data_IF_855475085188
#
_entry.id   IF_855475085188
#
_cell.length_a   1.000
_cell.length_b   1.000
_cell.length_c   1.000
_cell.angle_alpha   90.00
_cell.angle_beta   90.00
_cell.angle_gamma   90.00
#
_symmetry.space_group_name_H-M   'P 1'
#
loop_
_entity.id
_entity.type
_entity.pdbx_description
1 polymer ?
#
# COMPACT_ATOMS: atom_id res chain seq x y z
N UNK A 1 -7.36 -5.87 -21.52
CA UNK A 1 -6.39 -4.82 -22.80
C UNK A 1 -7.70 -5.18 -24.53
N UNK A 2 -8.29 -5.96 -24.53
CA UNK A 2 -8.50 -6.10 -25.12
C UNK A 2 -9.86 -5.08 -26.34
N UNK A 3 -9.96 -4.16 -24.92
CA UNK A 3 -11.06 -3.49 -25.67
C UNK A 3 -10.83 -2.07 -25.49
N UNK A 4 -9.31 -1.92 -25.30
CA UNK A 4 -8.48 -0.93 -26.03
C UNK A 4 -8.45 0.33 -24.56
N UNK A 5 -9.12 0.30 -23.47
CA UNK A 5 -8.93 0.88 -22.40
C UNK A 5 -7.58 1.14 -21.70
N UNK A 6 -7.01 0.62 -21.66
CA UNK A 6 -5.50 0.59 -21.48
C UNK A 6 -4.22 0.30 -22.42
N UNK A 7 -3.44 1.50 -22.60
CA UNK A 7 -2.80 1.71 -23.97
C UNK A 7 -1.10 0.67 -24.00
N UNK A 8 -0.79 0.29 -24.61
CA UNK A 8 1.15 0.26 -24.63
C UNK A 8 1.58 1.42 -25.13
N UNK A 9 2.54 1.63 -24.05
CA UNK A 9 3.64 2.71 -23.96
C UNK A 9 2.95 3.83 -23.31
N UNK A 10 1.89 3.98 -22.25
CA UNK A 10 1.26 4.53 -21.81
C UNK A 10 1.71 4.18 -20.10
N UNK A 11 2.08 5.06 -19.15
CA UNK A 11 2.10 5.00 -17.66
C UNK A 11 1.24 4.77 -16.84
N UNK A 12 1.09 3.99 -16.19
CA UNK A 12 -0.02 4.03 -14.91
C UNK A 12 0.09 3.86 -13.94
N UNK A 13 -0.88 4.46 -12.81
CA UNK A 13 -1.16 4.07 -11.75
C UNK A 13 -1.52 2.96 -10.94
N UNK A 14 -1.23 2.16 -10.15
CA UNK A 14 -1.00 0.86 -10.00
C UNK A 14 -1.90 0.81 -8.31
N UNK A 15 -2.92 0.18 -7.99
CA UNK A 15 -3.66 0.36 -6.54
C UNK A 15 -3.85 -1.42 -6.39
N UNK A 16 -3.11 -1.75 -5.26
CA UNK A 16 -4.01 -3.01 -4.66
C UNK A 16 -3.91 -2.54 -3.22
N UNK A 17 -5.43 -3.41 -2.70
CA UNK A 17 -5.82 -3.49 -1.74
C UNK A 17 -6.79 -4.95 -1.43
N UNK A 18 -6.73 -4.99 -0.10
CA UNK A 18 -7.55 -6.39 0.44
C UNK A 18 -9.17 -5.89 0.72
N UNK A 19 -10.21 -5.98 0.20
CA UNK A 19 -11.51 -5.71 0.39
C UNK A 19 -12.25 -6.69 1.11
N UNK A 20 -12.84 -6.43 2.09
CA UNK A 20 -13.86 -7.69 3.08
C UNK A 20 -14.90 -7.79 2.47
N UNK A 21 -15.75 -8.92 1.99
CA UNK A 21 -16.85 -9.16 1.66
C UNK A 21 -17.24 -10.26 2.51
N UNK A 22 -18.19 -9.51 3.35
CA UNK A 22 -19.32 -10.23 3.76
C UNK A 22 -20.28 -11.54 3.35
N UNK A 23 -20.39 -12.41 3.95
CA UNK A 23 -21.24 -13.73 3.46
C UNK A 23 -21.35 -15.00 4.16
N UNK A 24 -22.93 -15.21 4.43
CA UNK A 24 -23.09 -16.46 5.02
C UNK A 24 -23.09 -17.76 4.54
N UNK A 25 -22.14 -18.02 3.60
CA UNK A 25 -21.59 -18.99 2.51
C UNK A 25 -20.80 -19.96 3.89
N UNK A 26 -21.02 -21.50 3.29
CA UNK A 26 -20.20 -22.47 4.86
C UNK A 26 -19.43 -22.37 4.43
N UNK A 27 -18.34 -22.41 3.58
CA UNK A 27 -17.00 -21.81 3.61
C UNK A 27 -16.29 -20.77 3.90
N UNK A 28 -16.95 -19.76 4.20
CA UNK A 28 -16.73 -18.21 4.27
C UNK A 28 -15.89 -18.76 5.56
N UNK A 29 -14.52 -17.71 5.98
CA UNK A 29 -14.18 -17.67 7.61
C UNK A 29 -14.41 -16.58 8.23
N UNK A 30 -14.05 -16.62 9.68
CA UNK A 30 -14.81 -15.40 10.54
C UNK A 30 -13.31 -14.65 10.09
N UNK A 31 -13.43 -12.99 10.07
CA UNK A 31 -12.59 -11.95 9.44
C UNK A 31 -11.86 -11.62 10.92
N UNK A 32 -10.79 -10.57 10.46
CA UNK A 32 -10.71 -9.82 12.24
C UNK A 32 -11.75 -8.79 12.55
N UNK A 33 -12.61 -7.99 11.43
CA UNK A 33 -13.61 -7.51 11.74
C UNK A 33 -14.72 -8.09 12.36
N UNK A 34 -14.57 -9.42 12.68
CA UNK A 34 -15.58 -10.07 14.15
C UNK A 34 -17.04 -10.23 12.76
N UNK A 35 -16.95 -10.56 11.92
CA UNK A 35 -18.12 -11.35 10.57
C UNK A 35 -17.23 -11.93 9.87
N UNK A 36 -18.16 -13.12 9.15
CA UNK A 36 -17.82 -14.76 8.44
C UNK A 36 -17.45 -13.80 6.65
N UNK A 37 -16.74 -13.94 5.75
CA UNK A 37 -16.49 -13.50 4.55
C UNK A 37 -15.28 -14.13 4.29
N UNK A 38 -14.85 -13.23 2.87
CA UNK A 38 -13.44 -13.11 1.98
C UNK A 38 -13.14 -11.79 2.23
N UNK A 39 -11.67 -12.00 1.73
CA UNK A 39 -10.94 -10.92 2.07
C UNK A 39 -10.27 -11.02 0.23
N UNK A 40 -10.84 -10.76 -0.85
CA UNK A 40 -9.93 -11.25 -2.04
C UNK A 40 -9.00 -9.65 -1.89
N UNK A 41 -7.71 -9.81 -2.48
CA UNK A 41 -6.71 -8.74 -2.87
C UNK A 41 -7.33 -8.28 -4.04
N UNK A 42 -7.43 -6.76 -4.56
CA UNK A 42 -7.99 -6.56 -5.60
C UNK A 42 -6.81 -5.36 -6.26
N UNK A 43 -6.06 -5.69 -7.42
CA UNK A 43 -5.37 -4.93 -8.35
C UNK A 43 -6.68 -3.47 -9.41
N UNK A 44 -6.10 -2.46 -9.42
CA UNK A 44 -6.70 -1.46 -10.16
C UNK A 44 -5.73 -0.67 -10.74
N UNK A 45 -6.26 -0.17 -12.00
CA UNK A 45 -5.26 0.73 -13.12
C UNK A 45 -6.64 2.08 -12.77
N UNK A 46 -6.92 3.11 -12.13
CA UNK A 46 -7.97 3.86 -12.49
C UNK A 46 -8.97 3.28 -12.50
N UNK A 47 -9.91 2.97 -12.88
CA UNK A 47 -11.67 2.25 -12.76
C UNK A 47 -10.95 0.47 -13.17
N UNK A 48 -10.21 0.69 -13.69
CA UNK A 48 -10.11 -0.92 -14.32
C UNK A 48 -9.84 -1.93 -13.10
N UNK A 49 -10.32 -2.65 -12.61
CA UNK A 49 -9.60 -4.37 -12.74
C UNK A 49 -8.82 -5.11 -13.18
N UNK A 50 -7.58 -5.62 -12.63
CA UNK A 50 -6.41 -5.64 -13.50
C UNK A 50 -6.15 -6.86 -13.12
N UNK A 51 -6.82 -7.22 -11.58
CA UNK A 51 -6.35 -8.70 -11.60
C UNK A 51 -7.37 -9.04 -9.77
N UNK A 52 -7.93 -9.83 -9.27
CA UNK A 52 -8.43 -10.44 -8.19
C UNK A 52 -7.78 -11.95 -7.77
N UNK A 53 -7.66 -11.55 -6.45
CA UNK A 53 -7.04 -13.28 -6.34
C UNK A 53 -8.00 -13.44 -4.60
N UNK A 54 -8.83 -14.48 -4.92
CA UNK A 54 -9.88 -14.62 -3.71
C UNK A 54 -9.21 -15.76 -2.62
N UNK A 55 -9.54 -14.82 -1.04
CA UNK A 55 -8.92 -15.16 0.10
C UNK A 55 -9.89 -15.30 0.75
N UNK A 56 -9.33 -16.94 1.83
CA UNK A 56 -10.72 -16.52 3.03
C UNK A 56 -10.36 -15.56 3.80
N UNK A 57 -11.49 -15.12 4.74
CA UNK A 57 -11.56 -14.17 5.65
C UNK A 57 -10.38 -13.84 6.59
N UNK A 58 -10.08 -14.92 6.99
CA UNK A 58 -8.97 -14.84 8.52
C UNK A 58 -7.51 -15.36 7.66
N UNK A 59 -7.08 -14.79 6.23
CA UNK A 59 -5.93 -15.13 5.78
C UNK A 59 -5.24 -14.02 6.08
N UNK A 60 -3.85 -13.91 6.33
CA UNK A 60 -2.99 -12.77 6.65
C UNK A 60 -2.87 -12.18 5.28
N UNK A 61 -2.81 -10.94 5.24
CA UNK A 61 -3.25 -10.09 3.66
C UNK A 61 -1.58 -10.16 2.73
N UNK A 62 -0.25 -10.91 3.86
CA UNK A 62 0.76 -11.09 3.39
C UNK A 62 1.18 -12.30 2.89
N UNK A 63 -0.02 -13.56 3.12
CA UNK A 63 0.39 -14.75 2.73
C UNK A 63 0.27 -15.02 0.93
N UNK A 64 1.49 -15.02 0.28
CA UNK A 64 1.76 -15.16 -0.74
C UNK A 64 1.44 -13.96 -1.60
N UNK A 65 1.66 -12.67 -1.07
CA UNK A 65 0.75 -11.50 -1.45
C UNK A 65 2.22 -11.12 -3.00
N UNK A 66 3.35 -11.57 -2.57
CA UNK A 66 4.08 -11.43 -3.73
C UNK A 66 3.87 -11.85 -4.63
N UNK A 67 3.77 -13.62 -4.53
CA UNK A 67 3.29 -13.87 -5.87
C UNK A 67 2.07 -13.73 -6.68
N UNK A 68 1.28 -12.93 -5.89
CA UNK A 68 0.04 -12.56 -6.71
C UNK A 68 0.60 -11.29 -7.20
N UNK A 69 1.09 -10.31 -6.76
CA UNK A 69 1.97 -9.11 -7.36
C UNK A 69 2.64 -9.50 -8.67
N UNK A 70 3.61 -10.46 -8.65
CA UNK A 70 4.33 -10.81 -9.21
C UNK A 70 3.69 -11.66 -11.00
N UNK A 71 2.46 -12.39 -10.66
CA UNK A 71 1.69 -12.79 -11.72
C UNK A 71 1.10 -11.58 -12.32
N UNK A 72 0.31 -10.61 -11.95
CA UNK A 72 -0.41 -9.46 -11.80
C UNK A 72 0.67 -8.47 -13.12
N UNK A 73 1.74 -8.34 -12.07
CA UNK A 73 2.84 -7.36 -13.48
C UNK A 73 3.35 -8.06 -14.43
N UNK A 74 3.61 -8.94 -14.64
CA UNK A 74 3.85 -10.16 -15.21
C UNK A 74 2.68 -9.77 -16.73
N UNK A 75 1.57 -10.11 -16.26
CA UNK A 75 0.72 -10.05 -17.22
C UNK A 75 0.52 -8.55 -17.80
N UNK A 76 0.75 -8.09 -16.99
CA UNK A 76 0.74 -6.58 -17.56
C UNK A 76 1.59 -6.31 -18.21
N UNK A 77 3.28 -6.38 -17.97
CA UNK A 77 3.96 -6.48 -18.56
C UNK A 77 3.84 -7.19 -20.24
N UNK A 78 3.98 -8.29 -20.33
CA UNK A 78 3.46 -8.98 -21.36
C UNK A 78 2.28 -8.59 -22.38
N UNK A 79 1.54 -7.68 -22.08
CA UNK A 79 0.89 -6.94 -23.04
C UNK A 79 1.12 -5.66 -23.20
N UNK A 80 2.73 -5.11 -22.85
CA UNK A 80 3.27 -3.32 -23.18
C UNK A 80 2.39 -2.81 -21.92
N UNK A 81 2.08 -2.84 -21.09
CA UNK A 81 1.26 -1.97 -20.11
C UNK A 81 2.52 -1.77 -18.51
N UNK A 82 2.94 -0.98 -18.97
CA UNK A 82 4.19 -0.18 -17.88
C UNK A 82 3.31 0.79 -16.61
N UNK A 83 4.12 0.10 -15.55
CA UNK A 83 3.34 0.55 -13.98
C UNK A 83 5.15 1.68 -14.02
N UNK A 84 4.09 3.49 -13.95
CA UNK A 84 5.07 4.26 -12.78
C UNK A 84 5.03 4.28 -11.47
N UNK A 85 3.81 3.99 -11.16
CA UNK A 85 3.60 4.39 -10.04
C UNK A 85 2.65 2.98 -9.18
N UNK A 86 3.29 2.58 -7.74
CA UNK A 86 2.10 1.75 -6.79
C UNK A 86 2.02 2.28 -5.91
N UNK A 87 0.55 2.49 -5.56
CA UNK A 87 0.16 2.23 -3.88
C UNK A 87 -0.36 1.42 -3.28
N UNK A 88 -0.08 1.00 -1.95
CA UNK A 88 -0.61 -0.02 -0.94
C UNK A 88 -0.89 0.73 0.29
N UNK A 89 -1.28 -0.18 0.93
CA UNK A 89 -1.37 0.31 2.13
C UNK A 89 -0.26 -0.56 3.36
N UNK A 90 -0.25 -0.30 4.65
CA UNK A 90 0.44 -0.93 5.43
C UNK A 90 0.45 -2.77 6.01
N UNK A 91 -0.63 -3.31 5.27
CA UNK A 91 -0.59 -4.52 5.33
C UNK A 91 0.64 -4.83 4.04
N UNK A 92 0.54 -4.37 3.51
CA UNK A 92 1.40 -4.82 2.33
C UNK A 92 3.35 -4.52 2.93
N UNK A 93 3.40 -3.68 4.04
CA UNK A 93 4.63 -2.99 3.72
C UNK A 93 5.48 -4.14 4.52
N UNK A 94 6.31 -5.36 3.45
CA UNK A 94 7.08 -6.50 3.88
C UNK A 94 8.48 -6.28 2.96
N UNK A 95 9.45 -7.21 3.18
CA UNK A 95 10.94 -6.91 2.57
C UNK A 95 10.11 -7.41 0.97
N UNK A 96 9.70 -8.79 1.02
CA UNK A 96 9.44 -9.87 -0.14
C UNK A 96 8.60 -8.70 -1.28
N UNK A 97 7.42 -8.09 -0.41
CA UNK A 97 6.33 -6.98 -1.21
C UNK A 97 7.44 -5.89 -1.60
N UNK A 98 8.08 -5.68 -0.98
CA UNK A 98 8.42 -4.31 -1.64
C UNK A 98 9.73 -4.31 -2.82
N UNK A 99 10.25 -5.39 -2.22
CA UNK A 99 11.38 -6.38 -3.72
C UNK A 99 10.76 -6.16 -5.32
N UNK A 100 9.66 -7.04 -5.00
CA UNK A 100 8.20 -7.45 -6.06
C UNK A 100 8.11 -5.82 -7.04
N UNK A 101 7.75 -5.46 -6.07
CA UNK A 101 7.13 -3.55 -6.29
C UNK A 101 8.07 -3.00 -6.97
N UNK A 102 9.55 -2.82 -6.31
CA UNK A 102 10.27 -1.75 -6.91
C UNK A 102 11.01 -2.60 -8.42
N UNK A 103 10.96 -3.84 -8.38
CA UNK A 103 11.21 -4.36 -9.86
C UNK A 103 10.27 -4.22 -10.77
N UNK A 104 8.83 -3.88 -10.52
CA UNK A 104 8.07 -3.62 -11.94
C UNK A 104 7.26 -2.50 -11.94
N UNK A 105 7.96 -1.42 -11.39
CA UNK A 105 7.67 0.10 -11.29
C UNK A 105 8.91 1.22 -11.20
N UNK A 106 8.27 2.34 -11.40
CA UNK A 106 9.29 3.14 -11.44
C UNK A 106 9.28 3.64 -9.97
N UNK A 107 8.28 4.34 -9.37
CA UNK A 107 8.00 4.59 -7.63
C UNK A 107 6.63 4.02 -7.13
N UNK A 108 7.00 3.86 -5.43
CA UNK A 108 6.19 3.45 -4.63
C UNK A 108 5.88 3.98 -3.64
N UNK A 109 4.71 3.81 -3.19
CA UNK A 109 4.19 4.34 -2.45
C UNK A 109 3.42 3.64 -1.04
N UNK A 110 4.15 3.04 -0.39
CA UNK A 110 3.05 1.90 0.76
C UNK A 110 3.65 2.41 1.89
N UNK A 111 2.15 2.46 2.97
CA UNK A 111 2.15 3.13 3.85
C UNK A 111 3.03 2.55 4.71
N UNK A 112 4.41 2.69 5.46
CA UNK A 112 5.20 2.10 6.29
C UNK A 112 4.49 1.67 7.59
N UNK A 113 4.97 0.80 8.01
CA UNK A 113 4.30 0.23 9.53
C UNK A 113 5.89 -0.19 10.19
N UNK A 114 5.54 -0.30 11.87
CA UNK A 114 6.77 -0.75 12.38
C UNK A 114 7.65 0.06 12.44
N UNK A 115 8.00 1.42 12.71
CA UNK A 115 8.56 2.61 12.38
C UNK A 115 9.26 3.16 13.82
N UNK A 116 8.61 3.16 14.94
CA UNK A 116 8.95 3.01 16.01
C UNK A 116 10.50 3.17 16.54
N UNK A 117 10.97 1.99 15.74
CA UNK A 117 12.82 2.03 16.06
C UNK A 117 13.48 3.36 14.97
N UNK A 118 12.37 4.10 14.31
CA UNK A 118 13.48 5.57 13.75
C UNK A 118 12.78 6.85 14.50
N UNK A 119 11.48 6.81 15.42
CA UNK A 119 10.96 7.66 16.24
C UNK A 119 12.15 8.70 16.84
N UNK A 120 13.15 8.64 17.12
CA UNK A 120 14.41 9.39 17.35
C UNK A 120 14.88 10.13 16.22
N UNK A 121 15.00 9.30 15.01
CA UNK A 121 15.39 10.29 14.31
C UNK A 121 14.32 11.37 13.23
N UNK A 122 13.31 11.05 13.08
CA UNK A 122 12.01 11.70 13.17
C UNK A 122 12.06 13.22 13.84
N UNK A 123 11.63 13.00 15.29
CA UNK A 123 11.94 14.14 16.42
C UNK A 123 13.12 14.54 15.86
N UNK A 124 14.28 14.61 15.67
CA UNK A 124 15.24 15.66 14.95
C UNK A 124 15.11 16.52 14.19
N UNK A 125 14.16 15.75 13.49
CA UNK A 125 14.35 16.35 11.94
C UNK A 125 14.16 17.59 11.75
N UNK A 126 14.76 19.10 10.85
CA UNK A 126 14.45 20.35 10.81
C UNK A 126 13.96 20.35 9.25
N UNK A 127 13.34 21.86 9.12
CA UNK A 127 12.83 22.01 7.72
C UNK A 127 11.76 21.32 7.13
N UNK A 128 11.14 21.33 8.12
CA UNK A 128 9.55 20.93 7.87
C UNK A 128 9.07 21.46 6.80
N UNK A 129 8.00 20.91 5.68
CA UNK A 129 7.43 21.83 5.05
C UNK A 129 5.65 21.80 4.77
N UNK A 130 5.21 22.85 4.97
CA UNK A 130 3.80 22.75 5.35
C UNK A 130 2.99 22.32 3.72
N UNK A 131 2.40 21.94 4.10
CA UNK A 131 1.23 21.53 2.59
C UNK A 131 -0.25 21.06 3.37
N UNK A 132 -1.29 21.79 2.26
CA UNK A 132 -2.68 21.72 2.28
C UNK A 132 -2.80 20.48 1.12
N UNK A 133 -3.72 19.60 2.14
CA UNK A 133 -4.30 18.22 1.70
C UNK A 133 -5.45 18.20 2.11
N UNK A 134 -6.67 18.17 0.68
CA UNK A 134 -8.03 18.28 1.22
C UNK A 134 -8.65 19.28 1.98
N UNK A 135 -8.03 20.33 2.47
CA UNK A 135 -8.11 21.27 3.26
C UNK A 135 -7.95 21.23 4.53
N UNK A 136 -6.45 20.62 5.05
CA UNK A 136 -6.29 19.78 6.45
C UNK A 136 -4.61 20.67 5.71
N UNK A 137 -4.30 21.18 6.82
CA UNK A 137 -2.62 21.52 6.98
C UNK A 137 -2.08 20.41 7.71
N UNK A 138 -0.86 19.79 6.87
CA UNK A 138 0.46 18.66 7.19
C UNK A 138 1.59 19.53 6.98
N UNK A 139 2.76 19.13 7.96
CA UNK A 139 3.74 19.12 8.06
C UNK A 139 4.67 18.04 7.60
N UNK A 140 5.53 17.75 6.36
CA UNK A 140 5.63 17.15 5.68
C UNK A 140 7.32 17.24 6.02
N UNK A 141 7.96 16.21 5.93
CA UNK A 141 9.51 15.76 6.16
C UNK A 141 9.72 14.35 5.23
N UNK A 142 11.23 14.13 5.18
CA UNK A 142 11.81 12.62 5.00
C UNK A 142 12.86 12.43 5.36
N UNK A 143 13.20 10.74 5.88
CA UNK A 143 14.52 10.53 5.77
C UNK A 143 14.80 9.95 5.06
N UNK A 144 16.22 8.87 5.02
CA UNK A 144 16.42 7.89 4.44
C UNK A 144 16.75 7.23 5.47
N UNK A 145 16.11 5.87 5.39
CA UNK A 145 16.41 4.88 6.72
C UNK A 145 16.73 3.71 5.52
N UNK A 146 16.65 2.31 6.77
CA UNK A 146 17.73 0.83 6.62
C UNK A 146 17.05 0.21 7.50
N UNK A 147 15.34 0.28 6.95
CA UNK A 147 14.28 -0.85 7.39
C UNK A 147 14.52 -2.35 7.34
N UNK A 148 15.18 -2.35 6.07
CA UNK A 148 15.42 -3.95 5.92
C UNK A 148 16.86 -4.02 5.45
N UNK A 149 18.02 -4.63 6.23
CA UNK A 149 19.60 -4.73 6.18
C UNK A 149 19.96 -4.06 4.35
N UNK A 150 21.42 -3.77 4.35
CA UNK A 150 21.95 -3.37 3.38
C UNK A 150 20.34 -2.59 2.09
N UNK A 151 19.50 -2.40 2.65
CA UNK A 151 17.76 -1.53 1.64
C UNK A 151 17.34 -0.64 1.70
N UNK A 152 18.26 0.88 1.68
CA UNK A 152 17.74 2.23 1.69
C UNK A 152 16.74 2.40 1.41
N UNK A 153 15.79 2.69 2.05
CA UNK A 153 14.59 3.51 1.15
C UNK A 153 14.26 5.28 1.88
N UNK A 154 13.92 5.79 1.34
CA UNK A 154 13.28 7.34 1.95
C UNK A 154 11.87 6.54 2.55
N UNK A 155 11.99 7.28 3.53
CA UNK A 155 10.75 7.21 4.51
C UNK A 155 10.08 9.18 4.78
N UNK A 156 8.76 9.08 4.21
CA UNK A 156 7.83 10.24 4.16
C UNK A 156 7.64 10.64 5.50
N UNK A 157 7.68 11.37 6.54
CA UNK A 157 6.66 11.63 7.34
C UNK A 157 5.95 12.82 7.46
N UNK A 158 4.89 12.22 8.09
CA UNK A 158 3.65 13.69 7.81
C UNK A 158 3.06 13.54 9.45
N UNK A 159 2.95 14.86 9.51
CA UNK A 159 2.49 15.19 11.40
C UNK A 159 1.64 16.15 11.22
N UNK A 160 0.84 16.28 11.97
CA UNK A 160 -0.40 17.10 12.16
C UNK A 160 -0.17 17.52 13.31
N UNK A 161 -0.50 19.62 13.49
CA UNK A 161 -0.73 20.00 14.48
C UNK A 161 -1.86 19.31 15.68
N UNK A 162 -1.25 18.92 16.85
CA UNK A 162 -3.20 18.96 17.60
C UNK A 162 -3.65 19.66 18.15
N UNK A 163 -4.92 19.65 17.83
CA UNK A 163 -5.71 21.07 18.39
C UNK A 163 -6.22 19.72 20.19
N UNK A 164 -6.36 21.01 20.75
CA UNK A 164 -6.70 20.60 22.04
C UNK A 164 -7.58 18.90 22.40
N UNK A 165 -8.43 19.44 21.69
CA UNK A 165 -9.58 18.06 21.85
C UNK A 165 -8.51 16.71 21.11
N UNK A 166 -7.96 16.56 20.84
CA UNK A 166 -6.83 15.25 20.67
C UNK A 166 -6.31 15.36 21.89
N UNK A 167 -5.83 15.66 22.85
CA UNK A 167 -5.06 15.37 23.92
C UNK A 167 -5.47 14.77 25.03
N UNK A 168 -7.04 14.26 24.99
CA UNK A 168 -7.71 13.21 25.94
C UNK A 168 -7.62 11.46 25.76
N UNK A 169 -6.50 11.35 24.31
CA UNK A 169 -6.57 9.98 24.09
C UNK A 169 -5.79 9.08 23.91
N UNK A 170 -4.82 9.66 24.87
CA UNK A 170 -3.28 8.96 24.87
C UNK A 170 -3.09 8.91 26.49
N UNK A 171 -3.78 8.80 27.22
CA UNK A 171 -3.55 8.78 28.49
C UNK A 171 -3.62 7.20 28.92
#
# INVERSE_FOLDING_TARGET
ISTGELNEGQKYDFDFDHQFIETGKYDAKPTYKKFTGYSPGVAVIGDHIVGIENRDGNTNVRFRQQDTLERIFTRLEDNGIHIDRVRMDCGSCSEEIVDVVKDHCNHFYIRANRCSAFYDDMFILRGWRTEEINGIEFELNSIIVEKWKGKPYRLVVQRQRRTDKTQELWE
#
